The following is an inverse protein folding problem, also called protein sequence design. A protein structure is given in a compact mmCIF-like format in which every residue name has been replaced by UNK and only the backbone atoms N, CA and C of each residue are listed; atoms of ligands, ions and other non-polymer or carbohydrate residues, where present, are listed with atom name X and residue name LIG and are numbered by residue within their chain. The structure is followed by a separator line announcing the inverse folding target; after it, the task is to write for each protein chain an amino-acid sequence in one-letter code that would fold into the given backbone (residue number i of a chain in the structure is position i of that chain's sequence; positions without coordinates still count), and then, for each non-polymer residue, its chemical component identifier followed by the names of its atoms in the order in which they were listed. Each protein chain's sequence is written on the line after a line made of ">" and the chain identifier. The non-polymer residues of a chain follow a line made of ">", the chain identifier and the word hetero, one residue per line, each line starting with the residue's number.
data_IF_708535800593
#
_entry.id   IF_708535800593
#
_cell.length_a   1.000
_cell.length_b   1.000
_cell.length_c   1.000
_cell.angle_alpha   90.00
_cell.angle_beta   90.00
_cell.angle_gamma   90.00
#
_symmetry.space_group_name_H-M   'P 1'
#
loop_
_entity.id
_entity.type
_entity.pdbx_description
1 polymer ?
#
# COMPACT_ATOMS: atom_id res chain seq x y z
N UNK A 1 13.09 7.98 10.90
CA UNK A 1 12.97 7.74 9.60
C UNK A 1 11.63 7.77 9.57
N UNK A 2 11.57 8.84 8.24
CA UNK A 2 10.11 9.30 7.90
C UNK A 2 9.04 8.13 7.22
N UNK A 3 9.01 7.43 6.66
CA UNK A 3 8.30 6.58 6.73
C UNK A 3 7.31 5.98 7.77
N UNK A 4 8.49 5.65 8.90
CA UNK A 4 7.17 5.18 10.07
C UNK A 4 6.93 6.77 10.68
N UNK A 5 7.21 7.74 10.71
CA UNK A 5 6.31 8.77 11.08
C UNK A 5 4.61 8.57 10.70
N UNK A 6 4.88 8.55 9.36
CA UNK A 6 3.57 8.62 8.55
C UNK A 6 3.12 6.67 8.60
N UNK A 7 3.12 6.24 9.33
CA UNK A 7 2.54 4.98 9.49
C UNK A 7 1.03 4.91 9.51
N UNK A 8 0.25 6.11 9.48
CA UNK A 8 -1.35 5.77 9.42
C UNK A 8 -1.56 5.62 8.07
N UNK A 9 -0.56 5.64 6.81
CA UNK A 9 -0.65 5.43 5.98
C UNK A 9 0.54 4.70 4.76
N UNK A 10 1.53 4.54 6.03
CA UNK A 10 2.41 3.82 5.36
C UNK A 10 3.08 2.43 5.90
N UNK A 11 1.91 1.92 7.30
CA UNK A 11 1.87 0.96 7.65
C UNK A 11 1.72 -0.20 6.79
N UNK A 12 0.27 -0.24 5.63
CA UNK A 12 -0.42 -0.58 4.67
C UNK A 12 0.08 -0.23 3.44
N UNK A 13 0.61 -0.89 2.52
CA UNK A 13 1.03 -0.16 1.00
C UNK A 13 0.77 -0.62 0.10
N UNK A 14 0.89 -0.20 -0.97
CA UNK A 14 1.08 -0.92 -2.25
C UNK A 14 2.63 -0.97 -2.69
N UNK A 15 2.89 -2.14 -3.56
CA UNK A 15 4.18 -2.14 -4.47
C UNK A 15 3.93 -2.46 -5.82
N UNK A 16 4.00 -1.70 -6.97
CA UNK A 16 4.18 -2.39 -8.36
C UNK A 16 5.45 -2.47 -8.99
N UNK A 17 5.88 -3.12 -9.70
CA UNK A 17 6.78 -3.48 -10.37
C UNK A 17 6.63 -2.97 -11.72
N UNK A 18 6.70 -1.37 -11.98
CA UNK A 18 6.62 -0.57 -13.03
C UNK A 18 7.10 0.76 -13.19
N UNK A 19 7.62 1.59 -14.06
CA UNK A 19 8.10 3.09 -13.49
C UNK A 19 7.28 3.70 -12.80
N UNK A 20 7.09 4.90 -11.54
CA UNK A 20 5.71 5.41 -11.48
C UNK A 20 5.26 6.51 -12.20
N UNK A 21 5.76 6.91 -13.19
CA UNK A 21 5.11 7.59 -14.23
C UNK A 21 4.12 6.90 -14.90
N UNK A 22 4.30 5.82 -15.33
CA UNK A 22 3.72 4.48 -15.76
C UNK A 22 2.29 4.17 -14.87
N UNK A 23 2.93 3.75 -14.08
CA UNK A 23 1.93 3.24 -13.20
C UNK A 23 0.49 4.66 -12.77
N UNK A 24 1.45 5.84 -12.10
CA UNK A 24 0.34 7.12 -12.67
C UNK A 24 -0.62 7.42 -13.64
N UNK A 25 -0.41 7.13 -14.54
CA UNK A 25 -1.07 7.40 -15.67
C UNK A 25 -1.69 6.14 -16.17
N UNK A 26 -1.84 4.83 -15.63
CA UNK A 26 -1.91 3.86 -15.68
C UNK A 26 -3.88 4.04 -14.36
N UNK A 27 -3.42 4.33 -13.43
CA UNK A 27 -4.45 4.56 -12.38
C UNK A 27 -5.24 5.62 -12.37
N UNK A 28 -4.72 6.79 -13.53
CA UNK A 28 -5.33 7.81 -13.36
C UNK A 28 -6.42 7.77 -14.58
N UNK A 29 -6.24 6.97 -16.14
CA UNK A 29 -6.58 6.63 -16.86
C UNK A 29 -8.15 5.36 -16.32
N UNK A 30 -7.64 4.57 -15.58
CA UNK A 30 -8.55 3.58 -15.12
C UNK A 30 -10.02 4.12 -14.13
N UNK A 31 -9.15 5.36 -13.49
CA UNK A 31 -10.03 6.35 -12.77
C UNK A 31 -10.82 7.00 -13.47
N UNK A 32 -10.34 7.85 -14.14
CA UNK A 32 -11.18 8.33 -15.60
C UNK A 32 -12.03 7.67 -16.60
N UNK A 33 -12.36 6.63 -16.64
CA UNK A 33 -13.08 5.62 -17.53
C UNK A 33 -14.43 5.52 -16.07
N UNK A 34 -14.52 5.86 -14.76
CA UNK A 34 -14.97 5.61 -14.26
C UNK A 34 -15.48 7.32 -13.70
N UNK A 35 -15.37 8.42 -14.56
CA UNK A 35 -15.84 9.85 -14.02
C UNK A 35 -14.63 10.51 -13.09
N UNK A 36 -13.39 9.74 -12.54
CA UNK A 36 -12.56 10.82 -11.66
C UNK A 36 -11.41 10.76 -11.99
N UNK A 37 -11.37 12.56 -11.97
CA UNK A 37 -10.35 13.02 -12.76
C UNK A 37 -9.11 13.54 -11.50
N UNK A 38 -7.54 13.52 -11.90
CA UNK A 38 -6.93 14.15 -11.38
C UNK A 38 -6.11 15.28 -11.61
N UNK A 39 -5.88 16.09 -10.76
CA UNK A 39 -4.67 17.05 -11.19
C UNK A 39 -3.06 15.77 -10.87
N UNK A 40 -2.53 16.26 -11.75
CA UNK A 40 -1.21 15.69 -11.54
C UNK A 40 0.23 16.52 -11.28
N UNK A 41 1.14 16.64 -10.24
CA UNK A 41 2.25 17.28 -10.04
C UNK A 41 3.30 16.23 -9.67
N UNK A 42 4.48 16.77 -9.64
CA UNK A 42 5.69 16.07 -9.65
C UNK A 42 6.42 17.06 -8.66
N UNK A 43 6.91 15.59 -7.77
CA UNK A 43 7.91 16.36 -6.46
C UNK A 43 8.84 15.68 -6.33
N UNK A 44 10.19 16.43 -6.36
CA UNK A 44 11.17 16.28 -6.72
C UNK A 44 12.30 16.49 -5.29
N UNK A 45 11.95 17.03 -4.18
CA UNK A 45 12.52 17.46 -3.28
C UNK A 45 12.86 16.20 -2.29
N UNK A 46 12.27 15.81 -1.52
CA UNK A 46 12.34 14.56 -0.93
C UNK A 46 10.68 13.46 -0.50
N UNK A 47 11.18 12.49 0.16
CA UNK A 47 10.01 11.45 0.75
C UNK A 47 9.36 12.17 1.56
N UNK A 48 9.64 13.04 2.58
CA UNK A 48 9.10 13.64 3.75
C UNK A 48 7.65 14.81 3.06
N UNK A 49 8.76 15.56 2.06
CA UNK A 49 8.04 16.31 1.22
C UNK A 49 6.61 15.72 0.55
N UNK A 50 7.12 14.51 0.05
CA UNK A 50 6.10 13.83 -0.99
C UNK A 50 5.17 13.19 0.19
N UNK A 51 5.26 12.63 1.25
CA UNK A 51 4.53 12.22 2.21
C UNK A 51 3.29 13.24 3.12
N UNK A 52 4.02 14.36 2.89
CA UNK A 52 2.96 15.80 3.71
C UNK A 52 2.00 16.08 2.39
N UNK A 53 2.10 15.39 1.25
CA UNK A 53 1.25 15.81 0.06
C UNK A 53 -0.08 15.24 0.66
N UNK A 54 -0.11 13.92 1.42
CA UNK A 54 -1.10 13.33 1.66
C UNK A 54 -1.82 13.82 2.40
N UNK A 55 -1.68 14.83 3.06
CA UNK A 55 -2.49 15.75 4.36
C UNK A 55 -3.60 16.43 3.03
N UNK A 56 -4.93 16.60 3.88
CA UNK A 56 -5.33 16.01 4.76
C UNK A 56 -6.25 14.28 4.55
N UNK A 57 -6.10 13.44 5.90
CA UNK A 57 -6.25 12.31 5.80
C UNK A 57 -8.31 12.07 5.80
N UNK A 58 -8.86 11.55 4.60
CA UNK A 58 -10.08 11.29 4.66
C UNK A 58 -10.51 10.00 4.53
N UNK A 59 -11.92 9.66 4.87
CA UNK A 59 -12.13 8.08 4.88
C UNK A 59 -12.46 8.33 2.87
N UNK A 60 -12.66 9.21 2.37
CA UNK A 60 -12.98 9.27 0.82
C UNK A 60 -11.80 9.01 -0.28
N UNK A 61 -10.67 9.25 0.22
CA UNK A 61 -9.50 9.18 -0.15
C UNK A 61 -9.25 10.32 -1.85
N UNK A 62 -8.67 11.24 -1.35
CA UNK A 62 -8.58 12.19 -2.51
C UNK A 62 -7.27 12.57 -3.36
N UNK A 63 -6.43 11.43 -2.56
CA UNK A 63 -4.90 11.84 -2.99
C UNK A 63 -4.18 10.73 -2.46
N UNK A 64 -3.23 10.61 -4.25
CA UNK A 64 -2.53 9.57 -4.14
C UNK A 64 -1.08 9.84 -4.63
N UNK A 65 0.28 9.04 -3.99
CA UNK A 65 1.45 9.18 -4.60
C UNK A 65 2.25 7.85 -4.52
N UNK A 66 2.89 8.28 -6.10
CA UNK A 66 3.66 6.95 -6.44
C UNK A 66 4.95 7.39 -6.28
N UNK A 67 5.62 6.54 -5.69
CA UNK A 67 7.18 6.89 -5.36
C UNK A 67 7.98 5.86 -5.91
N UNK A 68 8.95 6.04 -7.01
CA UNK A 68 10.03 5.15 -7.39
C UNK A 68 10.82 4.42 -6.14
N UNK A 69 11.42 3.03 -6.55
CA UNK A 69 11.82 2.63 -5.25
C UNK A 69 13.31 2.39 -6.32
N UNK A 70 14.59 2.45 -5.31
CA UNK A 70 15.71 1.30 -5.83
C UNK A 70 15.75 0.45 -6.73
N UNK A 71 14.84 -0.64 -6.47
CA UNK A 71 14.61 -1.86 -7.08
C UNK A 71 13.52 -1.86 -8.24
N UNK A 72 13.59 -1.18 -8.74
CA UNK A 72 12.49 -1.15 -10.08
C UNK A 72 11.18 -1.16 -9.48
N UNK A 73 10.72 -0.62 -8.56
CA UNK A 73 9.39 -1.11 -7.96
C UNK A 73 8.83 0.66 -8.15
N UNK A 74 7.13 0.62 -7.73
CA UNK A 74 7.21 2.04 -7.32
C UNK A 74 5.95 1.96 -6.20
N UNK A 75 5.97 2.25 -5.08
CA UNK A 75 5.54 2.20 -3.81
C UNK A 75 4.16 3.16 -4.19
N UNK A 76 3.20 2.45 -3.95
CA UNK A 76 1.94 3.52 -3.68
C UNK A 76 1.44 3.79 -2.40
N UNK A 77 1.43 4.93 -2.19
CA UNK A 77 0.16 5.09 -0.63
C UNK A 77 -1.16 6.32 -1.13
N UNK A 78 -2.06 6.42 -0.11
CA UNK A 78 -3.33 7.51 -0.21
C UNK A 78 -3.62 7.52 0.96
N UNK A 79 -4.40 8.87 0.98
CA UNK A 79 -5.09 9.58 2.27
C UNK A 79 -6.15 9.07 2.97
N UNK A 80 -5.85 8.08 3.45
CA UNK A 80 -6.60 7.28 3.89
C UNK A 80 -6.86 7.34 5.79
N UNK A 81 -7.85 7.66 6.54
CA UNK A 81 -7.60 7.35 7.83
C UNK A 81 -7.67 6.68 8.52
N UNK A 82 -7.64 5.14 7.61
CA UNK A 82 -7.63 4.28 8.31
C UNK A 82 -6.22 3.06 7.29
N UNK A 83 -5.70 3.98 6.59
CA UNK A 83 -4.71 3.23 5.45
C UNK A 83 -4.60 3.67 4.14
N UNK A 84 -3.59 3.12 3.79
CA UNK A 84 -3.97 3.17 2.04
C UNK A 84 -4.34 2.28 1.39
N UNK A 85 -5.00 1.60 1.70
CA UNK A 85 -6.49 0.16 1.01
C UNK A 85 -5.67 0.27 -0.02
N UNK A 86 -4.32 -0.48 -0.38
CA UNK A 86 -3.57 -0.99 -1.62
C UNK A 86 -4.14 -2.12 -2.00
N UNK A 87 -5.00 -2.62 -1.43
CA UNK A 87 -5.97 -4.45 -2.47
C UNK A 87 -6.32 -3.67 -4.11
N UNK A 88 -7.36 -2.77 -4.20
CA UNK A 88 -7.83 -2.62 -5.45
C UNK A 88 -6.96 -2.22 -6.22
N UNK A 89 -6.14 -1.18 -6.20
CA UNK A 89 -5.52 -0.97 -7.25
C UNK A 89 -4.11 -1.64 -7.54
N UNK A 90 -3.66 -2.16 -6.34
CA UNK A 90 -2.59 -3.39 -6.72
C UNK A 90 -3.09 -4.36 -7.67
N UNK A 91 -4.29 -5.03 -6.92
CA UNK A 91 -4.82 -6.23 -8.15
C UNK A 91 -4.81 -5.73 -9.38
N UNK A 92 -5.67 -4.41 -9.45
CA UNK A 92 -6.06 -4.11 -11.18
C UNK A 92 -5.25 -4.33 -11.83
N UNK A 93 -4.06 -3.01 -11.18
CA UNK A 93 -2.92 -2.60 -11.94
C UNK A 93 -1.94 -3.89 -12.57
N UNK A 94 -1.70 -4.37 -11.57
CA UNK A 94 -1.05 -5.95 -12.00
C UNK A 94 -1.79 -6.80 -12.99
N UNK A 95 -2.81 -6.28 -13.26
CA UNK A 95 -3.68 -7.21 -14.75
C UNK A 95 -3.41 -6.32 -15.75
N UNK A 96 -3.67 -4.92 -15.25
CA UNK A 96 -3.35 -4.31 -16.31
C UNK A 96 -2.98 -3.90 -17.36
N UNK A 97 -1.74 -3.89 -16.33
CA UNK A 97 -0.07 -3.43 -16.78
C UNK A 97 0.78 -4.63 -17.55
N UNK A 98 -0.11 -6.31 -17.08
CA UNK A 98 1.06 -7.29 -16.78
C UNK A 98 2.22 -7.32 -16.13
N UNK A 99 1.97 -7.12 -14.95
CA UNK A 99 3.12 -6.56 -13.73
C UNK A 99 3.07 -7.12 -12.94
N UNK A 100 3.66 -7.93 -11.77
CA UNK A 100 3.65 -8.01 -10.37
C UNK A 100 3.33 -6.97 -9.31
N UNK A 101 2.60 -6.83 -8.59
CA UNK A 101 2.14 -5.91 -7.70
C UNK A 101 2.07 -6.38 -6.25
N UNK A 102 1.86 -5.89 -4.49
CA UNK A 102 1.86 -6.36 -3.30
C UNK A 102 1.51 -5.65 -3.08
N UNK A 103 0.20 -6.27 -1.98
CA UNK A 103 0.03 -5.29 -0.85
C UNK A 103 1.59 -5.56 0.47
N UNK A 104 1.81 -4.77 1.14
CA UNK A 104 2.65 -5.26 2.33
C UNK A 104 2.06 -3.91 3.52
N UNK A 105 1.56 -5.13 4.64
CA UNK A 105 1.23 -4.87 5.93
C UNK A 105 2.11 -4.68 7.04
N UNK A 106 2.71 -3.96 7.73
CA UNK A 106 2.99 -4.18 9.08
C UNK A 106 2.47 -2.84 9.63
N UNK A 107 1.93 -3.42 10.94
CA UNK A 107 1.16 -2.37 12.20
C UNK A 107 2.53 -1.94 13.04
N UNK A 108 2.19 -0.93 13.41
CA UNK A 108 2.62 -0.42 14.21
C UNK A 108 2.91 -1.13 15.83
N UNK A 109 4.00 -0.87 16.74
CA UNK A 109 3.99 -1.28 17.59
C UNK A 109 2.93 -0.61 18.59
N UNK A 110 2.10 -1.87 19.22
CA UNK A 110 1.15 -1.29 19.99
C UNK A 110 -0.07 -0.85 19.42
N UNK A 111 -0.26 -1.25 17.97
CA UNK A 111 -1.61 -1.43 17.17
C UNK A 111 -2.52 -1.87 17.93
N UNK A 112 -4.09 -1.48 18.06
CA UNK A 112 -4.99 -2.21 18.69
C UNK A 112 -5.43 -3.42 18.08
N UNK A 113 -4.89 -3.61 16.66
CA UNK A 113 -5.17 -4.81 16.04
C UNK A 113 -4.34 -4.96 14.98
N UNK A 114 -3.24 -5.62 15.96
CA UNK A 114 -2.13 -5.79 14.99
C UNK A 114 -1.95 -6.90 14.14
N UNK A 115 -1.42 -6.66 12.51
CA UNK A 115 -1.59 -7.79 11.53
C UNK A 115 -0.21 -7.13 10.93
N UNK A 116 0.21 -8.48 10.18
CA UNK A 116 1.74 -8.49 9.18
C UNK A 116 0.67 -9.47 7.92
N UNK A 117 0.67 -8.77 6.89
CA UNK A 117 -0.16 -9.12 5.80
C UNK A 117 0.75 -9.11 4.66
N UNK A 118 1.32 -9.92 3.69
CA UNK A 118 1.63 -10.06 2.04
C UNK A 118 0.95 -10.94 1.38
N UNK A 119 0.32 -9.99 0.32
CA UNK A 119 -0.34 -10.45 -0.85
C UNK A 119 0.59 -10.25 -1.89
N UNK A 120 0.60 -10.77 -2.69
CA UNK A 120 1.05 -10.63 -4.04
C UNK A 120 0.36 -10.92 -5.27
N UNK A 121 -0.09 -10.00 -6.46
CA UNK A 121 -0.24 -10.02 -7.37
C UNK A 121 -0.28 -10.43 -8.41
N UNK A 122 -0.21 -11.02 -9.36
CA UNK A 122 0.36 -10.94 -11.12
C UNK A 122 -0.93 -11.34 -11.63
N UNK A 123 -0.62 -11.21 -13.20
CA UNK A 123 -1.81 -11.85 -14.37
C UNK A 123 -1.22 -13.39 -14.23
N UNK A 124 -2.41 -13.90 -14.70
CA UNK A 124 -2.21 -15.70 -14.53
C UNK A 124 -0.90 -16.15 -15.48
N UNK A 125 -0.38 -15.25 -16.30
CA UNK A 125 0.65 -16.00 -17.04
C UNK A 125 1.91 -15.75 -16.17
N UNK A 126 1.90 -14.64 -15.45
CA UNK A 126 2.75 -14.81 -13.65
C UNK A 126 2.36 -15.86 -12.66
N UNK A 127 1.37 -16.58 -12.70
CA UNK A 127 1.03 -17.23 -11.30
C UNK A 127 -0.24 -16.79 -10.72
N UNK A 128 -0.72 -16.10 -11.11
CA UNK A 128 -1.95 -14.75 -10.23
C UNK A 128 -3.19 -15.87 -10.57
N UNK A 129 -4.39 -15.81 -9.60
CA UNK A 129 -5.23 -16.46 -10.38
C UNK A 129 -6.53 -15.41 -11.26
N UNK A 130 -7.23 -16.61 -11.37
CA UNK A 130 -7.80 -15.64 -13.05
C UNK A 130 -9.33 -14.32 -12.57
N UNK A 131 -9.04 -14.56 -11.02
CA UNK A 131 -10.28 -13.58 -10.40
C UNK A 131 -10.17 -12.45 -9.76
N UNK A 132 -8.81 -12.80 -8.75
CA UNK A 132 -8.51 -11.34 -7.92
C UNK A 132 -7.08 -11.22 -8.62
N UNK A 133 -6.06 -12.20 -9.33
CA UNK A 133 -5.07 -11.89 -9.57
C UNK A 133 -3.91 -11.95 -8.22
N UNK A 134 -4.59 -13.03 -7.39
CA UNK A 134 -3.48 -13.48 -6.37
C UNK A 134 -2.65 -14.47 -6.43
N UNK A 135 -1.07 -14.17 -6.23
CA UNK A 135 -0.42 -15.08 -7.09
C UNK A 135 0.15 -15.69 -4.89
N UNK A 136 -0.12 -15.10 -4.71
CA UNK A 136 0.06 -15.56 -2.77
C UNK A 136 -0.61 -14.65 -1.65
N UNK A 137 -1.17 -15.27 -1.04
CA UNK A 137 -1.63 -14.03 0.37
C UNK A 137 -1.41 -14.58 1.38
N UNK A 138 -0.49 -14.17 2.66
CA UNK A 138 -0.52 -14.63 3.67
C UNK A 138 -0.66 -13.49 4.90
N UNK A 139 -1.35 -13.71 5.77
CA UNK A 139 -1.74 -12.83 6.76
C UNK A 139 -2.00 -13.35 8.01
N UNK A 140 -1.23 -12.84 8.95
CA UNK A 140 -1.06 -12.61 10.71
C UNK A 140 -1.65 -11.99 11.71
N UNK A 141 -3.04 -11.80 11.68
CA UNK A 141 -3.92 -10.32 12.08
C UNK A 141 -4.66 -10.81 13.33
N UNK A 142 -5.01 -9.89 14.33
CA UNK A 142 -5.36 -9.94 15.31
C UNK A 142 -7.10 -9.02 14.92
N UNK A 143 -8.16 -9.95 14.53
CA UNK A 143 -9.41 -9.51 13.91
C UNK A 143 -9.88 -9.78 15.13
N UNK A 144 -10.50 -8.39 15.62
CA UNK A 144 -11.53 -8.42 16.43
C UNK A 144 -10.87 -8.82 17.81
N UNK A 145 -9.93 -9.18 17.93
CA UNK A 145 -9.48 -9.27 19.59
C UNK A 145 -8.78 -11.35 19.67
N UNK A 146 -9.04 -11.58 18.34
CA UNK A 146 -8.53 -13.09 18.04
C UNK A 146 -7.38 -13.64 16.83
N UNK A 147 -6.43 -13.77 17.11
CA UNK A 147 -5.48 -14.05 16.00
C UNK A 147 -6.20 -14.94 15.16
N UNK A 148 -6.12 -14.39 13.59
CA UNK A 148 -5.97 -15.32 12.62
C UNK A 148 -5.06 -15.32 12.19
N UNK A 149 -4.83 -16.48 10.77
CA UNK A 149 -4.01 -16.96 10.32
C UNK A 149 -3.89 -17.48 9.14
N UNK A 150 -3.93 -16.93 7.52
CA UNK A 150 -4.74 -16.85 6.92
C UNK A 150 -3.53 -17.23 5.82
N UNK A 151 -3.37 -18.10 4.55
CA UNK A 151 -2.61 -18.26 3.04
C UNK A 151 -3.52 -18.44 2.22
N UNK A 152 -3.19 -18.21 1.13
CA UNK A 152 -3.86 -18.75 0.25
C UNK A 152 -2.41 -18.66 -1.22
N UNK A 153 -2.54 -19.46 -2.38
CA UNK A 153 -1.83 -19.73 -3.49
C UNK A 153 -0.72 -19.74 -2.93
N UNK A 154 0.03 -20.47 -4.52
CA UNK A 154 1.41 -21.59 -4.69
C UNK A 154 2.70 -20.71 -3.79
N UNK A 155 3.14 -21.52 -2.97
CA UNK A 155 4.09 -20.78 -2.00
C UNK A 155 5.19 -20.09 -2.57
N UNK A 156 6.07 -19.87 -2.96
CA UNK A 156 7.46 -19.53 -3.02
C UNK A 156 8.28 -20.54 -2.78
N UNK A 157 9.08 -20.45 -3.12
CA UNK A 157 10.50 -21.57 -2.80
C UNK A 157 11.16 -20.98 -1.74
N UNK A 158 11.40 -20.17 -1.38
CA UNK A 158 11.92 -19.22 -0.04
C UNK A 158 10.99 -19.39 1.21
N UNK A 159 9.74 -19.77 1.12
CA UNK A 159 9.02 -19.36 1.99
C UNK A 159 9.69 -20.84 3.35
N UNK A 160 9.67 -20.12 4.31
CA UNK A 160 9.86 -20.90 5.34
C UNK A 160 8.72 -21.77 5.90
N UNK A 161 8.05 -22.50 5.14
CA UNK A 161 6.50 -23.02 5.22
C UNK A 161 6.15 -23.82 6.67
N UNK A 162 7.12 -24.53 7.56
CA UNK A 162 7.25 -25.18 8.69
C UNK A 162 6.95 -24.22 9.37
N UNK A 163 7.05 -22.93 9.57
CA UNK A 163 6.37 -21.73 10.40
C UNK A 163 4.88 -21.48 10.63
N UNK A 164 4.10 -21.98 9.33
CA UNK A 164 2.53 -21.76 9.36
C UNK A 164 1.57 -22.65 9.87
N UNK A 165 2.63 -24.19 10.51
CA UNK A 165 1.81 -24.57 11.39
C UNK A 165 2.61 -24.61 13.44
N UNK A 166 3.18 -23.51 13.39
CA UNK A 166 3.31 -23.23 15.03
C UNK A 166 2.01 -23.32 15.55
N UNK A 167 2.15 -23.60 16.75
CA UNK A 167 1.05 -23.60 17.64
C UNK A 167 0.09 -22.05 17.74
N UNK A 168 0.89 -21.04 18.27
CA UNK A 168 0.84 -19.27 18.09
C UNK A 168 0.26 -18.95 16.65
N UNK A 169 -0.70 -18.61 16.11
CA UNK A 169 -1.19 -18.16 14.88
C UNK A 169 -0.24 -16.59 14.87
N UNK A 170 -0.08 -15.74 15.87
CA UNK A 170 0.70 -14.72 15.56
C UNK A 170 2.21 -14.96 15.56
N UNK A 171 2.54 -15.94 15.42
CA UNK A 171 3.98 -16.43 15.38
C UNK A 171 4.45 -17.43 14.31
N UNK A 172 3.55 -17.43 13.27
CA UNK A 172 3.45 -17.77 11.70
C UNK A 172 3.84 -17.23 10.67
N UNK A 173 3.48 -16.42 11.28
CA UNK A 173 4.26 -14.59 10.00
C UNK A 173 4.83 -13.23 10.36
N UNK A 174 5.91 -13.29 11.67
CA UNK A 174 5.94 -11.96 12.58
C UNK A 174 6.66 -11.32 11.34
N UNK A 175 6.69 -9.85 11.60
CA UNK A 175 7.62 -8.80 11.09
C UNK A 175 8.85 -9.27 10.14
N UNK A 176 9.34 -9.83 10.64
CA UNK A 176 11.14 -10.12 10.82
C UNK A 176 11.13 -11.32 9.18
N UNK A 177 9.86 -12.71 9.21
CA UNK A 177 10.03 -12.74 8.14
C UNK A 177 9.22 -12.31 7.02
N UNK A 178 8.31 -11.20 7.17
CA UNK A 178 7.63 -10.06 5.97
C UNK A 178 8.51 -9.81 5.39
N UNK A 179 10.08 -8.69 6.26
CA UNK A 179 10.79 -8.15 5.73
C UNK A 179 12.09 -9.25 5.01
N UNK A 180 12.35 -10.64 5.45
CA UNK A 180 13.15 -11.66 4.46
C UNK A 180 12.34 -11.66 3.57
N UNK A 181 11.08 -12.21 3.60
CA UNK A 181 10.48 -12.50 1.88
C UNK A 181 10.20 -11.37 1.08
N UNK A 182 10.16 -9.93 1.42
CA UNK A 182 10.61 -8.25 0.67
C UNK A 182 11.98 -9.14 0.03
N UNK A 183 12.65 -9.24 1.26
CA UNK A 183 14.56 -9.09 0.66
C UNK A 183 14.45 -9.30 -1.10
N UNK A 184 13.76 -10.97 -0.99
CA UNK A 184 14.04 -11.61 -2.08
C UNK A 184 13.82 -11.12 -3.54
N UNK A 185 12.79 -9.74 -3.54
CA UNK A 185 11.95 -9.14 -4.49
C UNK A 185 12.94 -7.45 -4.57
N UNK A 186 14.17 -7.44 -3.88
CA UNK A 186 15.20 -6.48 -3.41
C UNK A 186 14.53 -5.60 -2.89
N UNK A 187 12.93 -5.54 -2.18
CA UNK A 187 12.17 -5.14 -1.06
C UNK A 187 13.03 -4.09 0.39
N UNK A 188 12.99 -3.05 0.63
CA UNK A 188 13.10 -2.65 1.45
C UNK A 188 12.09 -1.92 2.29
N UNK A 189 11.20 -1.61 2.14
CA UNK A 189 9.67 -0.77 2.41
C UNK A 189 9.66 0.68 4.05
N UNK A 190 10.37 -0.21 4.74
CA UNK A 190 10.51 0.31 6.02
C UNK A 190 11.86 1.12 6.01
N UNK A 191 12.29 1.30 4.93
CA UNK A 191 13.49 2.03 4.80
C UNK A 191 13.50 3.01 3.96
N UNK A 192 14.18 4.47 4.61
CA UNK A 192 13.44 5.00 3.96
C UNK A 192 14.97 6.08 2.86
N UNK A 193 15.89 4.64 2.67
CA UNK A 193 16.98 4.82 1.57
C UNK A 193 16.18 4.40 0.55
N UNK A 194 15.00 3.09 0.87
CA UNK A 194 14.66 2.60 -0.44
C UNK A 194 14.30 3.53 -1.26
N UNK A 195 13.78 4.43 -0.95
CA UNK A 195 12.49 5.21 -2.06
C UNK A 195 13.77 6.34 -2.85
N UNK A 196 13.42 6.07 -4.13
CA UNK A 196 14.65 6.96 -4.86
C UNK A 196 13.28 8.64 -5.20
N UNK A 197 13.62 9.35 -4.92
CA UNK A 197 13.21 10.63 -5.28
C UNK A 197 14.22 12.08 -5.48
N UNK A 198 14.23 12.23 -6.53
CA UNK A 198 15.20 13.06 -7.04
C UNK A 198 14.98 13.80 -8.46
N UNK A 199 15.21 15.03 -8.99
CA UNK A 199 15.10 15.36 -10.03
C UNK A 199 14.83 14.59 -11.58
N UNK A 200 15.75 13.43 -11.25
CA UNK A 200 15.03 12.51 -12.45
C UNK A 200 14.33 11.24 -11.88
N UNK A 201 14.02 11.31 -11.45
CA UNK A 201 12.85 10.17 -10.35
C UNK A 201 11.78 10.95 -9.39
N UNK A 202 11.21 11.96 -10.07
CA UNK A 202 10.16 12.98 -9.06
C UNK A 202 9.05 11.64 -8.36
N UNK A 203 8.75 11.65 -7.41
CA UNK A 203 7.53 11.25 -6.80
C UNK A 203 6.24 11.91 -7.79
N UNK A 204 5.45 11.06 -8.21
CA UNK A 204 4.21 11.88 -8.70
C UNK A 204 3.15 11.40 -7.57
N UNK A 205 2.47 12.75 -7.94
CA UNK A 205 1.38 13.16 -7.07
C UNK A 205 -0.11 13.35 -8.21
N UNK A 206 -0.87 12.38 -7.30
CA UNK A 206 -2.65 12.87 -7.76
C UNK A 206 -3.15 13.65 -7.01
N UNK A 207 -4.13 14.61 -7.36
CA UNK A 207 -4.64 15.27 -6.18
C UNK A 207 -6.43 15.26 -7.17
N UNK A 208 -7.44 14.25 -6.48
CA UNK A 208 -8.78 14.22 -7.04
C UNK A 208 -9.36 16.04 -7.21
N UNK A 209 -9.43 15.84 -9.05
CA UNK A 209 -9.95 17.93 -9.11
C UNK A 209 -11.53 17.51 -9.22
N UNK A 210 -11.88 16.99 -9.37
CA UNK A 210 -13.70 16.98 -9.68
C UNK A 210 -14.26 16.53 -8.16
N UNK A 211 -15.22 16.93 -7.71
CA UNK A 211 -16.41 16.76 -6.65
C UNK A 211 -16.46 15.34 -5.87
N UNK A 212 -16.75 15.59 -5.13
CA UNK A 212 -17.06 13.64 -4.70
C UNK A 212 -18.01 13.41 -4.78
N UNK A 213 -18.56 12.92 -5.78
CA UNK A 213 -19.81 12.59 -6.26
C UNK A 213 -20.71 12.04 -5.67
N UNK A 214 -20.93 12.12 -4.26
CA UNK A 214 -21.26 11.37 -3.25
C UNK A 214 -23.13 11.96 -2.52
N UNK A 215 -23.95 11.19 -3.11
CA UNK A 215 -25.45 10.97 -2.79
C UNK A 215 -25.96 12.13 -1.46
N UNK A 216 -25.47 12.98 -1.15
CA UNK A 216 -25.34 13.31 0.12
C UNK A 216 -24.60 14.84 0.32
N UNK A 217 -23.75 15.11 -0.72
CA UNK A 217 -23.52 16.58 -0.81
C UNK A 217 -22.52 17.37 0.00
N UNK A 218 -22.59 16.03 1.67
CA UNK A 218 -21.92 16.72 2.97
C UNK A 218 -20.15 16.33 2.41
N UNK A 219 -19.38 17.19 2.72
CA UNK A 219 -18.23 17.42 2.94
C UNK A 219 -17.54 16.13 3.97
N UNK A 220 -16.97 15.49 3.42
CA UNK A 220 -16.24 13.96 4.09
C UNK A 220 -15.46 14.95 5.56
N UNK A 221 -15.52 14.41 6.57
CA UNK A 221 -14.14 14.96 7.32
C UNK A 221 -12.65 14.59 7.20
N UNK A 222 -12.31 15.72 7.01
CA UNK A 222 -10.38 15.08 7.04
C UNK A 222 -9.88 15.90 8.38
N UNK A 223 -8.37 15.38 8.43
CA UNK A 223 -7.68 15.30 9.76
C UNK A 223 -6.10 15.53 9.13
N UNK A 224 -5.78 16.40 9.88
CA UNK A 224 -4.11 16.71 9.80
C UNK A 224 -3.64 14.93 10.23
N UNK A 225 -2.34 14.60 9.69
CA UNK A 225 -1.60 13.29 10.39
C UNK A 225 -1.91 13.23 12.31
N UNK A 226 -1.58 14.66 12.52
CA UNK A 226 -1.17 14.85 14.20
C UNK A 226 -2.13 14.38 14.78
N UNK A 227 -3.80 14.90 14.08
CA UNK A 227 -5.05 14.64 14.19
C UNK A 227 -5.28 13.22 14.47
N UNK A 228 -4.83 12.65 13.53
CA UNK A 228 -5.05 10.92 13.27
C UNK A 228 -4.39 10.04 14.29
N UNK A 229 -2.37 10.52 14.52
CA UNK A 229 -1.96 10.22 15.60
C UNK A 229 -2.52 10.01 16.82
N UNK A 230 -3.31 11.34 17.06
CA UNK A 230 -4.15 11.70 18.67
C UNK A 230 -5.37 10.73 19.21
N UNK A 231 -5.64 10.10 17.49
CA UNK A 231 -7.21 8.85 17.83
C UNK A 231 -8.51 10.49 17.21
N UNK A 232 -7.93 11.64 16.62
CA UNK A 232 -9.25 11.84 16.33
C UNK A 232 -10.24 11.50 16.07
N UNK A 233 -10.00 10.69 14.60
CA UNK A 233 -11.20 9.92 13.63
C UNK A 233 -11.77 9.65 14.14
N UNK A 234 -11.69 8.28 15.72
CA UNK A 234 -12.33 7.58 16.64
C UNK A 234 -12.63 7.93 18.38
N UNK A 235 -13.19 9.11 18.14
CA UNK A 235 -13.44 9.89 19.46
C UNK A 235 -14.99 10.49 19.11
#
# INVERSE_FOLDING_TARGET
>A
MEIRRWHPVTSDMGLIEAPAAAVASEFAAWHGGLGIHYRREEITSSLAASLARLEPLSAVTDRRLFVSTLSGWTAFFQNGVAGSDPFPPMSFLAQHMRVRAMRVCRSPDGARWPAVIWEVYAPPELGGDPVLGIRRSIAAANDGGRWVFEEAGERFDFEEADRYDLPKKRDRFPPELLAQYLAEFRMAPWSDDFYDIRPGSPAIFLDRSNPLSGRSGAVAKSYTLEQVLAGAPWR
#
